data_IF_172568428445
#
_entry.id   IF_172568428445
#
_cell.length_a   1.000
_cell.length_b   1.000
_cell.length_c   1.000
_cell.angle_alpha   90.00
_cell.angle_beta   90.00
_cell.angle_gamma   90.00
#
_symmetry.space_group_name_H-M   'P 1'
#
loop_
_entity.id
_entity.type
_entity.pdbx_description
1 polymer ?
#
# COMPACT_ATOMS: atom_id res chain seq x y z
N UNK A 1 -12.18 -28.48 19.03
CA UNK A 1 -11.08 -28.87 18.65
C UNK A 1 -10.09 -27.97 18.63
N UNK A 2 -9.23 -27.26 18.97
CA UNK A 2 -8.54 -26.17 18.04
C UNK A 2 -7.47 -27.46 16.76
N UNK A 3 -7.59 -26.58 15.71
CA UNK A 3 -7.01 -27.77 14.42
C UNK A 3 -5.27 -26.91 14.84
N UNK A 4 -4.25 -27.82 14.96
CA UNK A 4 -2.67 -28.13 15.27
C UNK A 4 -2.12 -26.94 14.60
N UNK A 5 -1.12 -26.37 15.52
CA UNK A 5 -0.57 -25.34 15.10
C UNK A 5 0.57 -25.21 13.93
N UNK A 6 -0.20 -24.57 13.08
CA UNK A 6 0.55 -24.56 11.60
C UNK A 6 1.88 -23.67 12.15
N UNK A 7 2.90 -24.07 11.62
CA UNK A 7 4.12 -23.53 12.07
C UNK A 7 3.98 -22.34 11.29
N UNK A 8 4.80 -21.11 11.69
CA UNK A 8 4.55 -19.95 11.77
C UNK A 8 5.28 -19.55 10.35
N UNK A 9 6.54 -20.66 9.98
CA UNK A 9 7.29 -20.39 9.30
C UNK A 9 6.34 -20.56 7.84
N UNK A 10 5.37 -20.80 7.63
CA UNK A 10 5.06 -20.99 6.20
C UNK A 10 3.79 -19.85 6.08
N UNK A 11 3.17 -18.96 6.92
CA UNK A 11 2.62 -17.87 6.99
C UNK A 11 3.01 -16.96 5.73
N UNK A 12 4.05 -16.39 6.23
CA UNK A 12 4.99 -15.54 5.59
C UNK A 12 6.31 -16.08 4.59
N UNK A 13 6.17 -15.51 2.91
CA UNK A 13 6.89 -16.30 2.39
C UNK A 13 8.07 -15.40 2.07
N UNK A 14 9.56 -15.47 2.48
CA UNK A 14 10.45 -14.72 1.98
C UNK A 14 10.91 -14.74 0.29
N UNK A 15 10.87 -13.55 -0.59
CA UNK A 15 11.20 -13.50 -2.07
C UNK A 15 12.07 -12.85 -2.36
N UNK A 16 12.88 -13.87 -3.26
CA UNK A 16 14.69 -13.17 -3.57
C UNK A 16 14.34 -13.34 -4.78
N UNK A 17 15.13 -13.07 -5.41
CA UNK A 17 15.96 -13.04 -7.09
C UNK A 17 15.71 -14.66 -7.78
N UNK A 18 15.81 -15.80 -6.55
CA UNK A 18 15.98 -17.15 -7.20
C UNK A 18 14.51 -18.02 -6.87
N UNK A 19 13.49 -17.30 -6.48
CA UNK A 19 12.26 -17.58 -6.28
C UNK A 19 11.17 -16.90 -6.80
N UNK A 20 11.20 -15.34 -7.28
CA UNK A 20 10.61 -14.90 -7.83
C UNK A 20 9.48 -14.91 -8.82
N UNK A 21 10.11 -16.03 -9.67
CA UNK A 21 9.51 -16.14 -10.79
C UNK A 21 7.76 -17.68 -10.31
N UNK A 22 8.90 -18.63 -9.18
CA UNK A 22 7.67 -19.27 -8.18
C UNK A 22 6.79 -19.04 -7.73
N UNK A 23 6.94 -18.03 -6.98
CA UNK A 23 6.31 -17.27 -6.06
C UNK A 23 5.11 -16.59 -6.90
N UNK A 24 5.96 -15.67 -7.37
CA UNK A 24 4.76 -15.05 -8.80
C UNK A 24 3.64 -15.97 -9.60
N UNK A 25 4.16 -17.29 -9.94
CA UNK A 25 2.88 -18.32 -10.50
C UNK A 25 2.01 -18.87 -9.38
N UNK A 26 2.45 -18.51 -8.02
CA UNK A 26 1.51 -19.43 -6.71
C UNK A 26 0.36 -17.68 -6.83
N UNK A 27 1.18 -16.35 -6.74
CA UNK A 27 0.36 -15.19 -6.61
C UNK A 27 -0.77 -15.25 -7.54
N UNK A 28 -0.41 -15.32 -8.79
CA UNK A 28 -1.57 -15.39 -10.37
C UNK A 28 -2.57 -16.11 -9.72
N UNK A 29 -2.15 -17.26 -9.30
CA UNK A 29 -3.48 -18.07 -9.17
C UNK A 29 -4.24 -17.76 -7.81
N UNK A 30 -3.74 -17.43 -6.64
CA UNK A 30 -4.12 -16.76 -5.57
C UNK A 30 -5.25 -15.38 -5.39
N UNK A 31 -5.07 -14.83 -6.68
CA UNK A 31 -5.40 -13.11 -6.68
C UNK A 31 -6.52 -13.59 -7.67
N UNK A 32 -7.04 -14.82 -8.32
CA UNK A 32 -8.35 -14.68 -8.31
C UNK A 32 -9.50 -15.64 -7.32
N UNK A 33 -9.00 -15.72 -6.08
CA UNK A 33 -10.01 -15.76 -4.87
C UNK A 33 -9.71 -15.07 -3.90
N UNK A 34 -8.45 -14.19 -3.66
CA UNK A 34 -8.33 -13.65 -2.94
C UNK A 34 -7.71 -12.11 -3.55
N UNK A 35 -8.92 -11.58 -3.57
CA UNK A 35 -8.92 -9.94 -4.47
C UNK A 35 -8.59 -8.39 -3.47
N UNK A 36 -8.34 -9.01 -2.11
CA UNK A 36 -8.07 -7.95 -0.97
C UNK A 36 -6.52 -8.01 -0.69
N UNK A 37 -5.66 -7.06 -1.50
CA UNK A 37 -4.40 -7.22 -0.98
C UNK A 37 -3.90 -6.27 0.25
N UNK A 38 -3.53 -6.63 0.96
CA UNK A 38 -2.76 -5.56 2.52
C UNK A 38 -1.38 -5.58 2.19
N UNK A 39 -0.72 -3.96 2.23
CA UNK A 39 0.51 -3.75 1.29
C UNK A 39 1.12 -2.71 2.13
N UNK A 40 2.38 -3.19 2.24
CA UNK A 40 3.46 -2.14 3.31
C UNK A 40 4.91 -2.32 2.67
N UNK A 41 5.93 -1.26 2.88
CA UNK A 41 7.08 -1.17 2.05
C UNK A 41 7.95 -0.64 3.15
N UNK A 42 9.24 -1.13 2.83
CA UNK A 42 10.50 -0.48 3.94
C UNK A 42 11.72 -0.07 2.92
N UNK A 43 11.91 1.42 3.08
CA UNK A 43 12.46 2.26 2.45
C UNK A 43 13.42 2.67 3.61
N UNK A 44 14.74 3.27 2.79
CA UNK A 44 15.75 4.31 3.26
C UNK A 44 15.22 5.69 3.83
N UNK A 45 14.10 5.72 4.12
CA UNK A 45 13.36 6.99 4.81
C UNK A 45 13.49 8.24 3.88
N UNK A 46 14.22 9.20 4.59
CA UNK A 46 13.79 10.85 4.02
C UNK A 46 15.31 11.45 4.44
N UNK A 47 15.90 11.53 2.99
CA UNK A 47 17.07 12.54 2.84
C UNK A 47 17.03 13.82 2.57
N UNK A 48 16.14 13.81 1.52
CA UNK A 48 15.96 15.41 1.59
C UNK A 48 14.45 16.22 1.54
N UNK A 49 14.77 17.63 1.37
CA UNK A 49 13.22 18.49 1.79
C UNK A 49 13.27 19.35 0.43
N UNK A 50 12.11 19.64 -0.03
CA UNK A 50 12.10 20.42 -0.89
C UNK A 50 12.52 22.28 -1.03
N UNK A 51 13.01 22.69 -1.39
CA UNK A 51 13.40 23.84 -1.16
C UNK A 51 12.44 24.78 -2.14
N UNK A 52 11.39 25.71 -1.89
CA UNK A 52 10.92 26.58 -2.51
C UNK A 52 9.35 27.36 -1.91
N UNK A 53 8.60 27.60 -2.94
CA UNK A 53 7.12 27.96 -2.66
C UNK A 53 6.18 27.32 -2.99
N UNK A 54 5.55 26.89 -1.66
CA UNK A 54 4.45 25.58 -2.29
C UNK A 54 3.26 26.46 -2.25
N UNK A 55 2.16 25.53 -2.83
CA UNK A 55 1.01 26.06 -3.22
C UNK A 55 0.30 26.05 -1.95
N UNK A 56 0.26 24.79 -0.85
CA UNK A 56 -0.37 24.61 0.40
C UNK A 56 0.36 23.49 1.17
N UNK A 57 -0.23 23.41 2.31
CA UNK A 57 0.95 22.11 3.28
C UNK A 57 0.86 21.17 2.06
N UNK A 58 -0.97 20.69 1.19
CA UNK A 58 -0.59 19.12 0.80
C UNK A 58 0.08 19.27 -0.15
N UNK A 59 0.29 19.93 -1.02
CA UNK A 59 1.45 20.40 -2.48
C UNK A 59 2.87 20.13 -1.75
N UNK A 60 2.93 20.31 -0.73
CA UNK A 60 4.35 20.34 0.40
C UNK A 60 4.70 18.70 0.63
N UNK A 61 3.84 18.60 0.94
CA UNK A 61 3.45 16.82 1.45
C UNK A 61 4.15 16.20 0.27
N UNK A 62 3.37 16.31 -0.73
CA UNK A 62 3.36 15.80 -2.39
C UNK A 62 5.08 15.81 -2.65
N UNK A 63 5.18 17.29 -2.82
CA UNK A 63 6.75 17.03 -3.19
C UNK A 63 7.78 16.57 -2.49
N UNK A 64 7.68 16.43 -1.24
CA UNK A 64 8.92 15.75 -0.33
C UNK A 64 8.23 14.20 -0.49
N UNK A 65 7.17 13.85 -0.93
CA UNK A 65 7.39 12.47 -1.07
C UNK A 65 8.25 11.88 -2.43
N UNK A 66 7.75 13.03 -3.35
CA UNK A 66 8.12 12.74 -5.04
C UNK A 66 9.91 12.73 -4.58
N UNK A 67 10.28 13.78 -4.48
CA UNK A 67 11.72 14.19 -4.40
C UNK A 67 12.48 13.38 -3.63
N UNK A 68 12.11 12.34 -2.48
CA UNK A 68 12.36 11.50 -1.64
C UNK A 68 12.49 9.58 -2.64
N UNK A 69 11.36 9.61 -2.96
CA UNK A 69 10.62 8.45 -3.93
C UNK A 69 11.23 8.36 -5.18
N UNK A 70 11.95 9.46 -5.81
CA UNK A 70 12.53 9.38 -6.94
C UNK A 70 14.04 9.27 -6.58
N UNK A 71 14.32 9.68 -5.56
CA UNK A 71 16.09 9.69 -4.79
C UNK A 71 16.22 8.84 -4.54
N UNK A 72 15.46 7.57 -3.63
CA UNK A 72 15.63 6.28 -3.30
C UNK A 72 15.43 5.02 -3.97
N UNK A 73 16.01 4.44 -3.23
CA UNK A 73 15.29 2.60 -3.95
C UNK A 73 14.57 2.18 -2.62
N UNK A 74 13.90 1.40 -2.93
CA UNK A 74 12.71 0.27 -1.97
C UNK A 74 13.47 -0.75 -2.22
N UNK A 75 13.58 -1.25 -0.59
CA UNK A 75 14.07 -2.30 0.27
C UNK A 75 13.25 -3.51 0.15
N UNK A 76 12.29 -3.28 1.15
CA UNK A 76 11.20 -4.65 0.85
C UNK A 76 9.68 -3.87 0.42
N UNK A 77 8.92 -5.11 0.00
CA UNK A 77 7.29 -5.26 -0.43
C UNK A 77 6.81 -6.36 0.29
N UNK A 78 5.76 -6.16 0.87
CA UNK A 78 5.04 -7.23 1.66
C UNK A 78 3.26 -7.13 0.84
N UNK A 79 3.33 -8.39 0.78
CA UNK A 79 1.65 -8.63 0.05
C UNK A 79 1.23 -9.14 0.55
N UNK A 80 0.16 -9.50 1.26
CA UNK A 80 -0.83 -9.93 1.91
C UNK A 80 -2.16 -10.23 1.10
N UNK A 81 -2.28 -11.30 1.09
CA UNK A 81 -3.70 -11.95 0.45
C UNK A 81 -4.97 -12.18 0.92
N UNK A 82 -6.37 -11.64 0.80
CA UNK A 82 -7.34 -11.95 1.50
C UNK A 82 -8.39 -12.37 0.48
N UNK A 83 -9.71 -12.37 1.29
CA UNK A 83 -11.27 -12.66 0.37
C UNK A 83 -11.83 -11.40 0.86
N UNK A 84 -13.02 -11.33 0.49
CA UNK A 84 -14.18 -10.22 0.81
C UNK A 84 -14.21 -10.20 2.50
N UNK A 85 -14.14 -11.83 3.11
CA UNK A 85 -14.57 -11.90 4.32
C UNK A 85 -13.36 -11.93 5.34
N UNK A 86 -12.27 -11.62 4.66
CA UNK A 86 -11.21 -11.85 5.81
C UNK A 86 -10.03 -12.68 5.83
N UNK A 87 -10.42 -13.76 5.09
CA UNK A 87 -10.39 -15.13 4.90
C UNK A 87 -8.27 -15.23 4.29
N UNK A 88 -7.36 -16.04 4.98
CA UNK A 88 -6.27 -16.38 4.15
C UNK A 88 -6.68 -17.23 3.24
N UNK A 89 -5.78 -17.37 1.97
CA UNK A 89 -5.43 -18.51 1.33
C UNK A 89 -4.44 -19.63 1.82
N UNK A 90 -5.15 -20.94 2.06
CA UNK A 90 -4.27 -21.98 2.27
C UNK A 90 -2.81 -22.22 2.59
N UNK A 91 -2.17 -22.23 3.19
CA UNK A 91 -0.80 -22.13 3.43
C UNK A 91 -0.03 -20.67 3.68
N UNK A 92 0.64 -20.68 2.39
CA UNK A 92 1.44 -18.86 2.47
C UNK A 92 0.34 -18.14 2.12
N UNK A 93 0.09 -16.63 3.12
CA UNK A 93 -0.67 -15.67 3.29
C UNK A 93 -0.31 -14.03 3.04
N UNK A 94 1.09 -14.44 2.66
CA UNK A 94 2.10 -13.24 3.17
C UNK A 94 3.17 -13.52 2.24
N UNK A 95 3.55 -12.75 1.10
CA UNK A 95 4.94 -12.53 0.48
C UNK A 95 5.98 -11.05 0.93
N UNK A 96 7.07 -11.35 1.09
CA UNK A 96 7.71 -10.57 1.33
C UNK A 96 8.92 -10.50 0.54
N UNK A 97 8.92 -9.50 -0.42
CA UNK A 97 9.63 -9.41 -1.34
C UNK A 97 11.24 -8.40 -0.95
N UNK A 98 12.24 -9.01 -1.07
CA UNK A 98 13.32 -8.44 -0.95
C UNK A 98 14.18 -7.78 -2.30
N UNK A 99 14.00 -6.60 -2.30
CA UNK A 99 14.83 -5.68 -3.54
C UNK A 99 16.38 -5.50 -3.48
N UNK A 100 17.24 -5.57 -4.51
CA UNK A 100 18.13 -5.56 -3.91
C UNK A 100 18.89 -3.74 -3.80
N UNK A 101 19.82 -3.94 -2.90
CA UNK A 101 20.13 -3.06 -2.04
C UNK A 101 21.18 -2.72 -1.49
N UNK A 102 22.20 -1.72 -2.27
CA UNK A 102 23.65 -1.62 -1.79
C UNK A 102 24.04 -0.21 -0.84
N UNK A 103 24.18 -0.53 0.32
CA UNK A 103 25.01 0.12 1.16
C UNK A 103 26.12 1.27 1.04
N UNK A 104 26.75 0.59 -0.01
CA UNK A 104 28.23 1.19 -0.70
C UNK A 104 28.07 2.79 -1.78
N UNK A 105 26.63 1.98 -2.30
CA UNK A 105 26.32 2.61 -3.50
C UNK A 105 25.19 3.75 -3.46
N UNK A 106 24.01 3.15 -2.66
CA UNK A 106 22.66 3.70 -2.48
C UNK A 106 22.48 4.88 -1.47
N UNK A 107 21.55 5.87 -1.80
CA UNK A 107 21.59 6.32 -0.72
C UNK A 107 20.52 6.23 0.34
N UNK A 108 20.54 6.57 1.74
CA UNK A 108 19.98 6.42 2.90
C UNK A 108 20.04 7.74 3.87
N UNK A 109 19.20 7.40 4.49
CA UNK A 109 19.00 8.26 6.53
C UNK A 109 19.84 6.68 7.22
N UNK A 110 20.86 7.41 7.94
CA UNK A 110 21.43 6.42 8.91
C UNK A 110 20.70 5.84 9.58
N UNK A 111 19.89 6.96 10.05
CA UNK A 111 18.57 6.53 11.42
C UNK A 111 17.59 5.37 10.55
N UNK A 112 17.21 5.38 9.63
CA UNK A 112 16.11 4.01 8.75
C UNK A 112 16.75 2.91 8.76
N UNK A 113 18.52 2.90 7.96
CA UNK A 113 19.26 1.66 8.17
C UNK A 113 19.46 1.19 9.30
N UNK A 114 19.66 1.84 10.53
CA UNK A 114 19.94 1.38 11.80
C UNK A 114 18.50 0.62 12.49
N UNK A 115 17.05 1.11 12.34
CA UNK A 115 16.16 0.81 12.49
C UNK A 115 16.04 -0.66 11.71
N UNK A 116 16.52 -0.90 10.69
CA UNK A 116 16.22 -1.71 9.48
C UNK A 116 16.50 -2.93 9.75
N UNK A 117 17.98 -2.59 9.93
CA UNK A 117 19.23 -3.71 10.47
C UNK A 117 18.57 -4.11 11.73
N UNK A 118 18.12 -3.30 12.89
CA UNK A 118 17.74 -3.35 14.53
C UNK A 118 16.33 -4.60 14.16
N UNK A 119 15.54 -4.33 13.18
CA UNK A 119 14.04 -5.14 12.62
C UNK A 119 14.87 -6.29 11.91
N UNK A 120 15.86 -6.73 11.40
CA UNK A 120 16.39 -8.18 10.88
C UNK A 120 16.88 -7.82 9.59
N UNK A 121 16.57 -7.20 9.02
CA UNK A 121 17.14 -6.58 7.61
C UNK A 121 18.36 -7.04 7.22
N UNK A 122 18.84 -7.88 6.33
CA UNK A 122 19.61 -8.79 6.19
C UNK A 122 20.59 -7.95 5.24
N UNK A 123 21.19 -6.52 4.93
CA UNK A 123 21.67 -6.05 3.97
C UNK A 123 22.58 -6.45 2.51
N UNK A 124 23.11 -7.14 3.35
CA UNK A 124 24.41 -8.00 2.46
C UNK A 124 23.56 -8.81 2.07
N UNK A 125 22.32 -9.77 2.08
CA UNK A 125 21.75 -10.51 0.79
C UNK A 125 20.58 -9.93 0.42
N UNK A 126 20.63 -8.85 0.57
CA UNK A 126 19.56 -7.49 -0.08
C UNK A 126 20.83 -6.95 -1.57
N UNK A 127 21.76 -6.54 -1.05
CA UNK A 127 23.31 -6.78 -2.46
C UNK A 127 23.18 -7.72 -3.42
N UNK A 128 23.49 -9.11 -2.26
CA UNK A 128 23.73 -10.21 -3.64
C UNK A 128 22.60 -10.98 -4.02
N UNK A 129 21.51 -10.97 -3.16
CA UNK A 129 20.64 -11.92 -3.48
C UNK A 129 19.38 -10.93 -4.32
N UNK A 130 18.98 -10.06 -3.75
CA UNK A 130 18.17 -9.26 -4.02
C UNK A 130 17.29 -9.16 -5.13
N UNK A 131 16.03 -8.83 -5.09
CA UNK A 131 14.90 -8.81 -7.00
C UNK A 131 15.70 -7.32 -7.37
N UNK A 132 15.77 -7.59 -8.79
CA UNK A 132 15.72 -6.47 -9.68
C UNK A 132 14.15 -5.96 -10.02
N UNK A 133 14.02 -4.54 -9.15
CA UNK A 133 12.63 -3.89 -9.56
C UNK A 133 11.72 -3.80 -10.86
N UNK A 134 12.83 -3.87 -12.11
CA UNK A 134 12.69 -3.41 -13.14
C UNK A 134 11.99 -5.09 -13.48
N UNK A 135 12.53 -6.07 -13.13
CA UNK A 135 11.75 -7.86 -13.36
C UNK A 135 11.10 -7.95 -12.62
N UNK A 136 10.94 -7.32 -11.32
CA UNK A 136 9.77 -7.45 -10.52
C UNK A 136 8.16 -6.37 -11.17
N UNK A 137 8.73 -5.50 -11.79
CA UNK A 137 7.72 -4.74 -12.42
C UNK A 137 6.82 -5.67 -13.89
N UNK A 138 7.84 -6.39 -14.28
CA UNK A 138 7.36 -7.23 -15.31
C UNK A 138 6.37 -7.98 -15.21
N UNK A 139 7.03 -8.99 -14.09
CA UNK A 139 6.23 -9.67 -13.33
C UNK A 139 5.04 -9.74 -12.55
N UNK A 140 4.81 -8.28 -12.02
CA UNK A 140 3.43 -7.24 -11.32
C UNK A 140 2.79 -7.36 -12.52
N UNK A 141 2.94 -6.34 -13.26
CA UNK A 141 2.19 -5.87 -14.75
C UNK A 141 1.48 -6.74 -15.05
N UNK A 142 1.68 -7.86 -15.23
CA UNK A 142 1.06 -9.09 -15.68
C UNK A 142 0.41 -10.20 -15.23
N UNK A 143 0.24 -9.82 -13.99
CA UNK A 143 -0.19 -11.02 -12.68
C UNK A 143 -1.38 -10.94 -12.62
N UNK A 144 -2.03 -9.53 -12.96
CA UNK A 144 -3.30 -9.77 -12.26
C UNK A 144 -3.57 -8.93 -11.16
N UNK A 145 -2.69 -8.46 -10.25
CA UNK A 145 -2.64 -7.26 -8.94
C UNK A 145 -2.87 -5.78 -9.09
N UNK A 146 -2.49 -5.70 -10.73
CA UNK A 146 -2.75 -4.34 -11.00
C UNK A 146 -3.47 -4.20 -12.05
N UNK A 147 -3.78 -3.10 -12.79
CA UNK A 147 -4.96 -2.66 -13.59
C UNK A 147 -6.37 -3.29 -13.62
N UNK A 148 -6.20 -3.86 -12.46
CA UNK A 148 -7.43 -5.10 -12.68
C UNK A 148 -8.71 -4.66 -11.44
N UNK A 149 -9.66 -3.91 -11.93
CA UNK A 149 -10.78 -3.32 -11.07
C UNK A 149 -11.56 -4.44 -10.09
N UNK A 150 -11.34 -5.31 -10.28
CA UNK A 150 -11.36 -6.94 -9.13
C UNK A 150 -10.86 -6.72 -7.65
N UNK A 151 -9.83 -5.74 -8.02
CA UNK A 151 -8.58 -6.10 -6.68
C UNK A 151 -8.91 -4.74 -5.70
N UNK A 152 -8.58 -5.07 -4.48
CA UNK A 152 -8.86 -4.20 -3.55
C UNK A 152 -7.63 -3.92 -2.73
N UNK A 153 -7.11 -3.25 -2.62
CA UNK A 153 -5.59 -2.40 -2.11
C UNK A 153 -5.77 -1.89 -0.38
N UNK A 154 -5.64 -2.53 0.16
CA UNK A 154 -5.40 -2.18 1.81
C UNK A 154 -4.07 -1.80 2.06
N UNK A 155 -4.10 -0.65 3.01
CA UNK A 155 -2.51 -0.15 3.13
C UNK A 155 -2.49 1.15 4.43
N UNK A 156 -1.68 1.39 4.82
CA UNK A 156 -1.57 2.37 6.32
C UNK A 156 -0.52 3.45 6.08
N UNK A 157 -1.07 4.34 6.35
CA UNK A 157 -0.32 5.77 5.96
C UNK A 157 0.77 5.47 4.47
N UNK A 158 0.08 5.35 3.50
CA UNK A 158 0.45 4.55 2.08
C UNK A 158 0.86 5.76 1.04
N UNK A 159 1.00 7.13 1.52
CA UNK A 159 1.69 7.90 0.20
C UNK A 159 3.03 7.38 -0.08
N UNK A 160 3.90 7.21 0.88
CA UNK A 160 4.98 6.86 0.11
C UNK A 160 5.15 5.19 -0.51
N UNK A 161 4.40 4.56 -0.39
CA UNK A 161 4.68 2.73 -0.53
C UNK A 161 3.80 2.75 -2.02
N UNK A 162 2.52 3.61 -2.20
CA UNK A 162 2.19 3.78 -3.62
C UNK A 162 3.05 4.45 -4.63
N UNK A 163 4.06 6.14 -3.91
CA UNK A 163 5.23 6.78 -4.38
C UNK A 163 5.99 5.53 -5.00
N UNK A 164 6.76 4.43 -4.59
CA UNK A 164 7.39 3.69 -4.67
C UNK A 164 6.44 2.62 -5.91
N UNK A 165 5.31 2.12 -5.69
CA UNK A 165 5.08 0.97 -6.98
C UNK A 165 4.62 1.77 -8.11
N UNK A 166 4.19 3.27 -8.08
CA UNK A 166 3.78 4.30 -9.60
C UNK A 166 5.49 4.07 -9.75
N UNK A 167 6.50 4.90 -9.05
CA UNK A 167 7.85 4.36 -9.93
C UNK A 167 8.42 3.41 -10.59
N UNK A 168 8.01 2.26 -9.74
CA UNK A 168 8.51 0.86 -9.64
C UNK A 168 7.62 0.57 -11.42
N UNK A 169 6.42 0.69 -11.30
CA UNK A 169 5.76 0.26 -12.66
C UNK A 169 5.42 1.17 -13.76
N UNK A 170 6.17 2.29 -13.59
CA UNK A 170 6.32 3.30 -15.07
C UNK A 170 7.51 3.26 -15.49
N UNK A 171 8.42 2.75 -14.40
CA UNK A 171 10.14 2.96 -14.54
C UNK A 171 10.54 4.54 -14.83
N UNK A 172 9.69 5.49 -14.23
CA UNK A 172 9.93 6.70 -15.00
C UNK A 172 10.07 7.71 -12.67
N UNK A 173 10.29 9.19 -12.87
CA UNK A 173 10.16 9.79 -11.80
C UNK A 173 8.62 9.53 -12.05
N UNK A 174 8.38 10.08 -10.69
CA UNK A 174 6.80 11.00 -10.14
C UNK A 174 6.51 12.10 -11.15
N UNK A 175 5.11 12.40 -11.45
CA UNK A 175 4.81 13.23 -11.90
C UNK A 175 4.47 14.56 -10.99
N UNK A 176 4.97 15.85 -11.78
CA UNK A 176 5.69 16.99 -11.00
C UNK A 176 4.30 17.28 -10.37
N UNK A 177 3.03 16.89 -10.56
CA UNK A 177 2.19 17.74 -10.09
C UNK A 177 1.42 16.75 -9.47
N UNK A 178 0.38 16.76 -8.00
CA UNK A 178 -0.01 15.50 -7.66
C UNK A 178 -1.67 15.03 -8.16
N UNK A 179 -1.96 15.84 -8.82
CA UNK A 179 -3.32 15.51 -9.29
C UNK A 179 -3.20 14.47 -10.56
N UNK A 180 -1.31 14.32 -11.25
CA UNK A 180 -1.43 13.87 -12.49
C UNK A 180 -0.66 12.29 -11.74
N UNK A 181 -0.60 12.64 -10.52
CA UNK A 181 0.40 11.03 -9.46
C UNK A 181 -0.79 10.55 -9.49
N UNK A 182 -2.14 11.02 -8.74
CA UNK A 182 -3.30 10.44 -8.73
C UNK A 182 -3.67 10.04 -9.95
N UNK A 183 -3.96 10.54 -11.17
CA UNK A 183 -4.38 9.80 -12.33
C UNK A 183 -3.14 8.46 -12.47
N UNK A 184 -2.47 8.65 -12.63
CA UNK A 184 -1.90 7.60 -12.73
C UNK A 184 -1.81 6.48 -11.75
N UNK A 185 -1.93 6.68 -10.58
CA UNK A 185 -1.94 5.57 -9.66
C UNK A 185 -3.68 5.40 -9.53
N UNK A 186 -4.56 5.60 -9.82
CA UNK A 186 -6.07 5.26 -9.88
C UNK A 186 -6.27 4.03 -11.35
N UNK A 187 -5.07 4.26 -12.01
CA UNK A 187 -4.82 3.27 -13.60
C UNK A 187 -4.38 2.24 -12.32
N UNK A 188 -3.49 1.93 -12.29
CA UNK A 188 -3.00 0.83 -11.45
C UNK A 188 -3.65 0.57 -10.32
N UNK A 189 -3.98 0.86 -9.46
CA UNK A 189 -4.88 0.71 -8.28
C UNK A 189 -5.93 1.21 -8.19
N UNK A 190 -6.95 0.58 -8.62
CA UNK A 190 -8.54 1.45 -9.08
C UNK A 190 -9.21 1.39 -7.72
N UNK A 191 -8.94 0.66 -6.43
CA UNK A 191 -9.37 0.28 -5.77
C UNK A 191 -8.66 0.15 -3.99
N UNK A 192 -8.13 1.72 -4.14
CA UNK A 192 -7.17 1.79 -2.81
C UNK A 192 -7.63 2.21 -1.18
N UNK A 193 -7.87 1.49 -0.15
CA UNK A 193 -8.61 1.85 1.12
C UNK A 193 -7.15 2.04 2.24
N UNK A 194 -6.98 2.87 2.41
CA UNK A 194 -5.47 3.39 3.47
C UNK A 194 -6.22 3.78 5.00
N UNK A 195 -5.72 2.48 5.55
CA UNK A 195 -6.61 2.09 7.20
C UNK A 195 -6.66 3.19 8.14
N UNK A 196 -5.43 4.22 7.89
CA UNK A 196 -4.85 5.48 8.26
C UNK A 196 -6.17 6.76 8.45
N UNK A 197 -6.43 6.73 6.70
CA UNK A 197 -7.37 7.26 6.91
C UNK A 197 -8.98 7.11 6.83
N UNK A 198 -9.42 5.71 7.22
CA UNK A 198 -10.62 5.59 7.36
C UNK A 198 -10.75 5.40 9.32
N UNK A 199 -9.46 5.52 10.03
CA UNK A 199 -9.34 5.92 11.21
C UNK A 199 -10.16 7.74 11.58
N UNK A 200 -9.91 8.36 10.63
CA UNK A 200 -10.50 9.77 10.79
C UNK A 200 -11.75 9.68 10.66
N UNK A 201 -12.74 8.57 10.50
CA UNK A 201 -14.13 8.45 10.92
C UNK A 201 -14.32 7.32 12.40
N UNK A 202 -13.11 6.90 12.45
CA UNK A 202 -13.43 5.90 14.17
C UNK A 202 -13.10 7.10 15.12
N UNK A 203 -14.41 6.80 15.95
CA UNK A 203 -13.82 7.35 17.48
C UNK A 203 -12.79 6.49 18.14
N UNK A 204 -11.86 7.36 18.60
CA UNK A 204 -10.62 7.21 19.64
C UNK A 204 -9.49 5.99 18.88
N UNK A 205 -9.86 5.66 17.99
CA UNK A 205 -8.34 4.93 17.13
C UNK A 205 -7.84 6.09 16.50
N UNK A 206 -6.33 5.94 17.05
CA UNK A 206 -5.06 7.01 16.88
C UNK A 206 -4.14 6.43 16.72
N UNK A 207 -2.97 7.18 16.31
CA UNK A 207 -1.41 6.27 16.51
C UNK A 207 -1.00 5.52 15.45
N UNK A 208 0.29 5.23 15.40
CA UNK A 208 0.62 4.06 14.25
C UNK A 208 0.12 2.77 13.97
N UNK A 209 0.63 2.21 12.75
CA UNK A 209 0.15 0.58 12.77
C UNK A 209 -0.06 -0.14 13.98
N UNK A 210 1.13 -0.44 14.92
CA UNK A 210 1.18 -1.23 16.07
C UNK A 210 0.15 -0.52 17.07
N UNK A 211 0.71 0.74 17.43
CA UNK A 211 -0.87 1.02 18.64
C UNK A 211 -2.24 0.82 17.93
N UNK A 212 -2.49 1.09 16.34
CA UNK A 212 -3.78 0.51 16.42
C UNK A 212 -4.36 -0.76 16.48
N UNK A 213 -2.87 -1.67 16.03
CA UNK A 213 -3.04 -3.13 16.30
C UNK A 213 -3.38 -3.22 17.95
N UNK A 214 -2.62 -2.59 18.59
CA UNK A 214 -3.29 -2.94 20.05
C UNK A 214 -4.62 -2.43 20.62
N UNK A 215 -5.03 -1.57 20.06
CA UNK A 215 -6.11 -1.11 20.77
C UNK A 215 -7.40 -1.94 19.75
N UNK A 216 -6.96 -2.69 18.71
CA UNK A 216 -7.86 -3.57 18.53
C UNK A 216 -7.99 -4.70 18.65
N UNK A 217 -6.96 -4.83 19.61
CA UNK A 217 -6.30 -6.60 20.39
C UNK A 217 -5.95 -7.53 19.24
N UNK A 218 -5.27 -7.12 18.19
CA UNK A 218 -4.58 -7.79 17.11
C UNK A 218 -3.17 -8.35 17.46
N UNK A 219 -2.62 -9.86 17.39
CA UNK A 219 -1.48 -10.25 17.69
C UNK A 219 -1.03 -9.95 16.49
N UNK A 220 0.59 -9.45 16.01
CA UNK A 220 1.15 -9.44 15.28
C UNK A 220 2.15 -10.72 14.54
N UNK A 221 1.92 -11.36 13.97
CA UNK A 221 2.87 -12.33 13.52
C UNK A 221 3.99 -11.93 12.00
N UNK A 222 4.94 -12.24 12.44
CA UNK A 222 6.32 -11.87 12.29
C UNK A 222 7.33 -10.54 12.89
N UNK A 223 8.06 -10.16 12.07
CA UNK A 223 9.19 -8.83 12.77
C UNK A 223 8.20 -7.72 12.41
N UNK A 224 8.09 -7.22 13.46
CA UNK A 224 7.85 -5.61 13.60
C UNK A 224 8.45 -4.78 12.62
N UNK A 225 8.37 -4.13 11.34
CA UNK A 225 9.32 -2.71 10.54
C UNK A 225 9.90 -4.10 9.64
N UNK A 226 9.12 -4.81 9.33
CA UNK A 226 9.33 -5.61 7.63
C UNK A 226 8.08 -5.84 7.34
N UNK A 227 8.21 -5.45 6.09
CA UNK A 227 6.92 -5.11 4.85
C UNK A 227 5.74 -6.46 5.07
N UNK A 228 6.25 -7.29 5.09
CA UNK A 228 5.55 -8.88 5.53
C UNK A 228 4.61 -8.53 6.12
N UNK A 229 5.98 -8.84 7.56
CA UNK A 229 4.49 -8.70 9.04
C UNK A 229 3.67 -7.40 8.75
N UNK A 230 4.57 -6.26 8.29
CA UNK A 230 3.56 -4.99 8.30
C UNK A 230 2.19 -5.22 7.78
N UNK A 231 2.10 -5.73 6.19
CA UNK A 231 1.17 -5.87 5.37
C UNK A 231 0.15 -6.85 5.98
N UNK A 232 0.17 -7.31 6.81
CA UNK A 232 -0.53 -8.67 7.45
C UNK A 232 -1.13 -8.00 8.02
N UNK A 233 -0.26 -7.50 9.36
CA UNK A 233 -0.81 -6.73 10.11
C UNK A 233 -2.29 -5.33 9.68
N UNK A 234 -1.48 -4.97 8.86
CA UNK A 234 -2.41 -3.73 7.98
C UNK A 234 -4.15 -4.85 7.49
N UNK A 235 -3.83 -6.04 7.15
CA UNK A 235 -4.92 -6.85 6.79
C UNK A 235 -5.66 -6.52 7.74
N UNK A 236 -5.16 -7.48 8.83
CA UNK A 236 -6.30 -7.98 10.34
C UNK A 236 -6.78 -6.43 11.14
N UNK A 237 -6.01 -5.37 10.72
CA UNK A 237 -6.39 -3.92 11.07
C UNK A 237 -7.50 -3.77 10.36
N UNK A 238 -7.70 -3.84 8.97
CA UNK A 238 -8.68 -3.60 8.07
C UNK A 238 -10.22 -4.12 8.80
N UNK A 239 -9.98 -5.53 8.40
CA UNK A 239 -10.86 -6.33 8.53
C UNK A 239 -11.35 -6.02 10.10
N UNK A 240 -10.71 -6.03 10.85
CA UNK A 240 -11.32 -5.79 12.47
C UNK A 240 -11.74 -4.20 12.35
N UNK A 241 -11.44 -3.42 11.38
CA UNK A 241 -11.98 -1.77 11.58
C UNK A 241 -13.16 -2.17 11.07
N UNK A 242 -13.33 -2.73 9.62
CA UNK A 242 -14.29 -2.85 9.07
C UNK A 242 -15.63 -2.97 9.38
N UNK A 243 -15.14 -4.69 10.41
CA UNK A 243 -16.71 -4.90 11.65
C UNK A 243 -16.74 -4.06 12.56
N UNK A 244 -16.08 -3.39 13.51
CA UNK A 244 -16.08 -2.84 14.71
C UNK A 244 -16.90 -1.82 13.94
N UNK A 245 -16.53 -0.44 13.15
CA UNK A 245 -17.01 0.51 12.95
C UNK A 245 -17.85 1.07 11.73
N UNK A 246 -17.98 0.21 10.69
CA UNK A 246 -18.27 0.67 9.47
C UNK A 246 -19.27 -0.59 9.07
N UNK A 247 -19.81 -1.59 10.22
CA UNK A 247 -21.13 -2.33 10.01
C UNK A 247 -20.82 -3.20 8.81
N UNK A 248 -19.36 -3.74 8.34
CA UNK A 248 -18.96 -4.75 7.36
C UNK A 248 -19.27 -4.16 6.15
N UNK A 249 -19.16 -2.43 6.00
CA UNK A 249 -19.60 -2.02 4.73
C UNK A 249 -18.84 -0.95 4.91
N UNK A 250 -18.29 -0.58 3.66
CA UNK A 250 -17.23 0.67 3.93
C UNK A 250 -17.19 1.36 2.15
N UNK A 251 -18.31 3.01 2.65
CA UNK A 251 -18.55 3.80 1.48
C UNK A 251 -17.78 3.93 0.63
N UNK A 252 -17.70 3.47 -0.84
CA UNK A 252 -16.68 3.73 -1.53
C UNK A 252 -16.32 5.14 -2.17
N UNK A 253 -17.44 5.73 -2.65
CA UNK A 253 -17.82 7.44 -2.42
C UNK A 253 -16.88 8.22 -1.80
N UNK A 254 -16.47 7.94 -0.48
CA UNK A 254 -16.24 8.43 0.97
C UNK A 254 -14.80 8.37 0.97
N UNK A 255 -14.23 6.91 0.87
CA UNK A 255 -13.12 6.39 1.38
C UNK A 255 -11.85 5.32 0.37
N UNK A 256 -12.79 5.53 -1.08
CA UNK A 256 -11.85 5.00 -1.73
C UNK A 256 -11.04 5.54 -2.29
N UNK A 257 -9.92 5.37 -2.84
CA UNK A 257 -8.76 6.06 -3.53
C UNK A 257 -8.19 7.38 -2.67
N UNK A 258 -8.70 7.19 -1.64
CA UNK A 258 -7.93 8.31 -0.56
C UNK A 258 -6.70 7.89 0.45
N UNK A 259 -5.86 8.59 0.38
CA UNK A 259 -4.15 8.49 1.12
C UNK A 259 -4.16 9.25 1.94
N UNK A 260 -3.61 8.86 3.12
CA UNK A 260 -3.43 9.62 4.18
C UNK A 260 -2.55 10.68 4.12
N UNK A 261 -2.87 11.85 4.18
CA UNK A 261 -1.99 13.52 3.90
C UNK A 261 -2.01 13.58 2.87
N UNK A 262 -2.46 13.08 1.56
CA UNK A 262 -2.53 13.55 0.01
C UNK A 262 -4.00 13.56 -0.67
N UNK A 263 -3.83 14.06 -1.62
CA UNK A 263 -5.60 14.12 -2.04
C UNK A 263 -6.64 14.84 -1.88
N UNK A 264 -6.29 16.02 -1.01
CA UNK A 264 -7.55 16.62 -0.37
C UNK A 264 -8.71 17.27 -1.52
N UNK A 265 -7.28 17.78 -2.72
CA UNK A 265 -8.04 18.89 -3.89
C UNK A 265 -8.98 17.87 -4.95
N UNK A 266 -8.78 16.44 -5.11
CA UNK A 266 -9.77 15.72 -5.98
C UNK A 266 -11.10 15.42 -5.45
N UNK A 267 -12.21 16.27 -5.57
CA UNK A 267 -13.89 16.31 -6.06
C UNK A 267 -13.53 14.96 -7.13
N UNK A 268 -13.88 13.99 -7.34
CA UNK A 268 -14.13 13.33 -8.92
C UNK A 268 -15.10 14.06 -8.96
N UNK A 269 -15.02 14.03 -10.39
CA UNK A 269 -16.28 14.42 -10.96
C UNK A 269 -17.37 14.32 -11.10
N UNK A 270 -18.64 14.23 -10.35
CA UNK A 270 -19.94 13.44 -10.73
C UNK A 270 -19.91 12.80 -12.04
N UNK A 271 -20.06 12.20 -12.44
CA UNK A 271 -20.82 11.40 -13.80
C UNK A 271 -21.89 11.39 -13.33
N UNK A 272 -23.06 12.00 -13.10
CA UNK A 272 -24.78 12.35 -13.36
C UNK A 272 -25.21 13.33 -14.83
N UNK A 273 -25.23 12.01 -15.68
CA UNK A 273 -26.14 13.02 -16.37
C UNK A 273 -27.43 13.12 -15.94
N UNK A 274 -27.71 14.63 -15.34
CA UNK A 274 -29.16 15.01 -15.31
C UNK A 274 -29.90 15.62 -16.44
N UNK A 275 -30.43 15.11 -17.51
CA UNK A 275 -31.47 15.39 -17.98
C UNK A 275 -32.19 16.59 -17.55
N UNK A 276 -32.08 17.32 -18.19
CA UNK A 276 -32.81 19.13 -17.88
C UNK A 276 -34.17 18.85 -18.53
N UNK A 277 -34.94 18.28 -18.17
CA UNK A 277 -36.84 18.43 -18.45
C UNK A 277 -36.58 19.89 -18.20
N UNK A 278 -37.40 20.98 -19.13
CA UNK A 278 -37.61 21.71 -18.77
C UNK A 278 -39.31 21.87 -18.22
N UNK A 279 -40.07 22.50 -17.56
CA UNK A 279 -41.44 22.56 -17.23
C UNK A 279 -41.76 24.24 -16.75
N UNK A 280 -42.18 24.70 -18.05
CA UNK A 280 -43.02 25.77 -17.97
C UNK A 280 -43.75 25.97 -17.25
N UNK A 281 -43.98 27.12 -16.53
CA UNK A 281 -45.13 27.74 -16.14
C UNK A 281 -45.22 28.61 -15.27
N UNK A 282 -45.90 29.67 -16.92
CA UNK A 282 -46.34 31.18 -16.66
C UNK A 282 -46.67 31.49 -15.81
N UNK A 283 -46.85 32.72 -15.23
CA UNK A 283 -48.16 33.92 -14.97
C UNK A 283 -48.64 33.64 -13.23
N UNK A 284 -48.19 34.97 -12.90
CA UNK A 284 -49.40 35.87 -12.19
C UNK A 284 -49.94 35.80 -11.02
N UNK A 285 -50.25 36.04 -9.94
CA UNK A 285 -49.57 37.50 -9.84
C UNK A 285 -49.61 38.05 -8.34
#
# INVERSE_FOLDING_TARGET
>A
MPAALTDSSQIICEVWASNVEEEMRKIRQIIQSYNYIAMDTEFPGVVVRPIGEFRSTVDYQYQLLRCNVDLLKIIQLGLTFMNEDGDYPPGTTTWQFNFKFNLTEDMYSQDSIDLLQNSGLQFKKHEEEGIDTLYFAELLMTSGLVLCENVKWLSFHSGYDFGYLVKLLTDARLPEEEHDFFQILNLFFPAIYDVKYLMKSCKNLKGGLQEVADQLELKRIGRQHQAGSDSLLTGMAFFRMKELFFEDNIDDAKYCGRLYGLGSGSTQPQNGISSSGQEETNNKH
#
